data_IF_874253791593
#
_entry.id   IF_874253791593
#
_cell.length_a   1.000
_cell.length_b   1.000
_cell.length_c   1.000
_cell.angle_alpha   90.00
_cell.angle_beta   90.00
_cell.angle_gamma   90.00
#
_symmetry.space_group_name_H-M   'P 1'
#
loop_
_entity.id
_entity.type
_entity.pdbx_description
1 polymer ?
#
# COMPACT_ATOMS: atom_id res chain seq x y z
N UNK A 1 12.13 -15.08 -0.42
CA UNK A 1 11.98 -14.01 0.99
C UNK A 1 10.82 -14.33 1.49
N UNK A 2 10.61 -14.18 3.47
CA UNK A 2 10.11 -14.92 3.87
C UNK A 2 9.02 -13.83 4.27
N UNK A 3 9.31 -12.00 3.79
CA UNK A 3 8.39 -11.32 4.29
C UNK A 3 7.01 -11.08 3.05
N UNK A 4 7.73 -11.38 1.81
CA UNK A 4 6.74 -11.01 0.46
C UNK A 4 5.70 -12.40 0.35
N UNK A 5 6.17 -13.65 0.96
CA UNK A 5 5.05 -14.82 1.14
C UNK A 5 4.06 -14.71 2.13
N UNK A 6 4.86 -13.56 3.62
CA UNK A 6 3.56 -12.92 4.04
C UNK A 6 2.63 -11.73 4.11
N UNK A 7 2.67 -11.45 3.18
CA UNK A 7 1.63 -10.58 2.71
C UNK A 7 0.65 -10.77 2.31
N UNK A 8 -0.17 -10.29 2.93
CA UNK A 8 -1.88 -10.55 2.67
C UNK A 8 -2.05 -9.66 1.01
N UNK A 9 -3.20 -10.22 0.14
CA UNK A 9 -3.82 -10.44 -0.55
C UNK A 9 -4.16 -8.48 -0.93
N UNK A 10 -4.72 -7.72 0.02
CA UNK A 10 -4.68 -6.46 0.27
C UNK A 10 -3.44 -5.99 0.01
N UNK A 11 -2.41 -5.96 0.68
CA UNK A 11 -1.01 -5.03 0.95
C UNK A 11 -0.47 -5.46 -0.38
N UNK A 12 -0.44 -6.80 -1.03
CA UNK A 12 0.39 -7.17 -2.43
C UNK A 12 -1.12 -5.98 -3.53
N UNK A 13 -2.05 -5.83 -3.53
CA UNK A 13 -3.19 -5.14 -4.17
C UNK A 13 -2.73 -3.42 -4.01
N UNK A 14 -2.25 -3.27 -3.08
CA UNK A 14 -1.45 -2.12 -2.31
C UNK A 14 -0.36 -1.55 -3.09
N UNK A 15 0.69 -2.59 -3.30
CA UNK A 15 1.96 -2.34 -3.74
C UNK A 15 1.77 -2.39 -5.67
N UNK A 16 0.54 -3.04 -6.28
CA UNK A 16 0.34 -2.90 -7.81
C UNK A 16 -0.27 -1.89 -7.85
N UNK A 17 -1.48 -1.22 -6.84
CA UNK A 17 -2.05 -0.12 -7.23
C UNK A 17 -1.36 1.17 -7.01
N UNK A 18 -0.10 1.22 -6.23
CA UNK A 18 1.20 2.18 -6.19
C UNK A 18 1.34 2.47 -7.44
N UNK A 19 2.52 1.10 -7.67
CA UNK A 19 3.00 1.02 -9.15
C UNK A 19 2.25 1.40 -9.90
N UNK A 20 1.29 1.16 -10.32
CA UNK A 20 0.15 1.77 -11.48
C UNK A 20 -0.07 3.04 -11.52
N UNK A 21 -0.50 3.44 -10.43
CA UNK A 21 -1.01 5.26 -10.38
C UNK A 21 -0.29 5.90 -9.75
N UNK A 22 0.82 5.67 -9.23
CA UNK A 22 1.42 6.51 -8.40
C UNK A 22 2.90 6.62 -8.79
N UNK A 23 3.42 5.64 -9.88
CA UNK A 23 4.75 5.38 -10.33
C UNK A 23 5.85 4.72 -9.30
N UNK A 24 5.17 4.25 -8.40
CA UNK A 24 5.61 3.52 -6.94
C UNK A 24 6.15 4.97 -5.74
N UNK A 25 5.34 5.65 -5.82
CA UNK A 25 5.17 6.66 -4.60
C UNK A 25 4.21 6.58 -3.53
N UNK A 26 4.86 5.89 -2.24
CA UNK A 26 3.92 5.95 -1.43
C UNK A 26 2.90 7.01 -0.52
N UNK A 27 4.23 8.40 -0.73
CA UNK A 27 3.40 9.59 -0.37
C UNK A 27 2.21 9.72 -1.00
N UNK A 28 2.00 9.87 -2.26
CA UNK A 28 1.20 10.40 -3.75
C UNK A 28 -0.55 9.28 -2.72
N UNK A 29 0.30 7.94 -3.07
CA UNK A 29 -0.97 7.41 -2.74
C UNK A 29 -1.28 7.61 -1.18
N UNK A 30 -0.86 7.57 -0.18
CA UNK A 30 -1.03 8.14 1.23
C UNK A 30 -2.22 9.09 0.98
N UNK A 31 -1.21 10.42 0.14
CA UNK A 31 -2.09 11.56 0.70
C UNK A 31 -3.22 11.67 0.06
N UNK A 32 -3.75 10.59 -1.33
CA UNK A 32 -5.21 10.44 -1.61
C UNK A 32 -5.36 9.69 -0.80
N UNK A 33 -5.36 8.89 -0.17
CA UNK A 33 -6.27 7.97 0.49
C UNK A 33 -6.68 9.00 1.65
N UNK A 34 -5.92 9.62 2.02
CA UNK A 34 -6.14 10.66 3.56
C UNK A 34 -7.17 11.87 3.75
N UNK A 35 -6.98 12.32 2.04
CA UNK A 35 -8.52 12.92 1.30
C UNK A 35 -9.79 12.67 1.31
N UNK A 36 -9.39 11.37 0.84
CA UNK A 36 -10.67 10.30 0.63
C UNK A 36 -11.45 10.25 1.29
N UNK A 37 -10.63 9.76 2.94
CA UNK A 37 -11.24 9.24 4.35
C UNK A 37 -11.70 10.73 4.24
N UNK A 38 -11.14 11.79 4.28
CA UNK A 38 -11.40 12.98 4.69
C UNK A 38 -12.82 13.64 3.80
N UNK A 39 -13.43 13.10 2.68
CA UNK A 39 -14.65 13.31 2.08
C UNK A 39 -15.83 12.85 2.30
N UNK A 40 -16.61 13.49 3.24
CA UNK A 40 -17.92 13.60 3.31
C UNK A 40 -18.90 12.79 3.76
N UNK A 41 -19.86 12.30 3.75
CA UNK A 41 -20.51 11.10 4.46
C UNK A 41 -20.13 9.74 3.89
N UNK A 42 -19.02 8.96 4.00
CA UNK A 42 -18.89 8.27 3.61
C UNK A 42 -19.53 7.14 4.28
N UNK A 43 -19.59 5.66 3.95
CA UNK A 43 -20.45 4.21 4.18
C UNK A 43 -19.35 4.43 5.30
N UNK A 44 -19.48 3.95 6.75
CA UNK A 44 -18.65 3.96 7.82
C UNK A 44 -17.63 2.49 7.09
N UNK A 45 -18.01 1.41 6.36
CA UNK A 45 -17.36 0.26 5.80
C UNK A 45 -16.16 0.67 5.17
N UNK A 46 -16.00 2.02 4.12
CA UNK A 46 -15.47 2.40 3.05
C UNK A 46 -14.59 3.61 3.91
N UNK A 47 -14.89 3.95 5.41
CA UNK A 47 -14.14 4.57 6.02
C UNK A 47 -13.09 3.40 6.68
N UNK A 48 -13.11 2.75 7.49
CA UNK A 48 -12.50 1.57 7.97
C UNK A 48 -11.36 0.83 7.30
N UNK A 49 -12.06 0.86 5.66
CA UNK A 49 -11.21 -0.19 4.82
C UNK A 49 -9.75 1.17 4.12
N UNK A 50 -9.91 2.10 4.15
CA UNK A 50 -8.98 3.64 3.85
C UNK A 50 -8.33 3.52 5.12
N UNK A 51 -8.52 3.48 6.66
CA UNK A 51 -7.67 3.41 7.64
C UNK A 51 -7.10 1.95 7.56
N UNK A 52 -7.46 1.10 7.64
CA UNK A 52 -6.76 0.06 7.36
C UNK A 52 -5.64 -0.21 5.97
N UNK A 53 -5.83 0.54 4.88
CA UNK A 53 -4.88 0.65 4.30
C UNK A 53 -3.67 1.57 3.84
N UNK A 54 -3.90 2.65 5.38
CA UNK A 54 -3.27 3.74 6.00
C UNK A 54 -2.42 3.03 6.71
N UNK A 55 -2.94 1.94 7.55
CA UNK A 55 -1.81 1.40 8.40
C UNK A 55 -0.98 -0.09 7.62
N UNK A 56 -1.47 -0.92 6.86
CA UNK A 56 -0.51 -1.22 5.51
C UNK A 56 0.21 -0.60 4.96
N UNK A 57 0.27 0.50 4.63
CA UNK A 57 1.17 1.31 3.70
C UNK A 57 2.18 2.17 5.03
N UNK A 58 2.04 2.46 5.77
CA UNK A 58 2.89 2.53 7.19
C UNK A 58 4.09 1.44 6.67
N UNK A 59 3.31 0.30 7.11
CA UNK A 59 3.95 -1.11 7.59
C UNK A 59 4.76 -1.43 6.13
N UNK A 60 4.58 -1.00 4.77
CA UNK A 60 5.05 -1.70 3.84
C UNK A 60 5.85 -0.50 3.68
N UNK A 61 6.08 0.99 3.95
CA UNK A 61 6.98 1.53 3.60
C UNK A 61 8.07 1.62 4.53
N UNK A 62 7.43 1.07 5.85
CA UNK A 62 8.72 1.22 7.25
C UNK A 62 10.07 0.10 6.49
N UNK A 63 8.80 -1.31 6.09
CA UNK A 63 10.07 -2.09 5.76
C UNK A 63 10.73 -2.03 4.63
N UNK A 64 10.51 -1.10 3.48
CA UNK A 64 11.64 -0.82 2.37
C UNK A 64 12.40 0.27 2.70
N UNK A 65 11.92 0.93 3.75
CA UNK A 65 12.94 1.86 4.23
C UNK A 65 14.32 1.22 4.98
N UNK A 66 13.67 0.32 5.95
CA UNK A 66 14.63 -0.53 6.44
C UNK A 66 15.53 -1.36 6.17
N UNK A 67 15.03 -2.09 4.83
CA UNK A 67 15.73 -2.60 3.84
C UNK A 67 16.46 -2.38 2.74
N UNK A 68 16.02 -0.95 2.49
CA UNK A 68 16.60 -0.15 1.46
C UNK A 68 16.18 -1.12 -0.28
N UNK A 69 15.21 -1.20 -0.31
CA UNK A 69 13.92 -2.21 -1.17
C UNK A 69 12.97 -1.49 -1.72
N UNK A 70 12.39 -2.55 -2.83
CA UNK A 70 11.49 -1.76 -3.46
C UNK A 70 10.37 -2.85 -3.55
N UNK A 71 9.54 -3.43 -2.63
CA UNK A 71 8.53 -4.72 -2.56
C UNK A 71 7.69 -4.59 -3.70
N UNK A 72 7.34 -3.57 -4.51
CA UNK A 72 6.63 -3.78 -6.04
C UNK A 72 7.54 -3.92 -6.81
N UNK A 73 8.81 -3.85 -7.00
CA UNK A 73 9.25 -4.38 -8.36
C UNK A 73 9.89 -6.03 -7.46
N UNK A 74 10.07 -6.19 -6.12
CA UNK A 74 10.08 -7.78 -5.73
C UNK A 74 9.26 -8.99 -6.05
N UNK A 75 8.10 -8.02 -5.80
CA UNK A 75 6.65 -8.78 -6.04
C UNK A 75 6.16 -9.20 -7.88
N UNK A 76 6.66 -8.04 -8.71
CA UNK A 76 7.07 -8.33 -9.65
C UNK A 76 7.74 -9.38 -10.21
N UNK A 77 9.08 -9.58 -10.23
CA UNK A 77 10.27 -10.56 -10.12
C UNK A 77 9.79 -12.04 -9.46
N UNK A 78 8.96 -11.99 -8.36
CA UNK A 78 8.55 -13.35 -7.78
C UNK A 78 7.21 -13.78 -8.59
N UNK A 79 6.13 -12.88 -9.24
CA UNK A 79 5.08 -13.26 -10.23
C UNK A 79 5.62 -13.87 -11.38
N UNK A 80 6.90 -13.46 -11.82
CA UNK A 80 7.46 -13.60 -13.04
C UNK A 80 7.74 -15.20 -13.56
#
# INVERSE_FOLDING_TARGET
MAFLAALSPEERLLLRVRDALYEGRWDELREDLVARANRGPSIFTLQTRIEDDLERIERLTAFERAHGMDLGQLLEEADS
#
